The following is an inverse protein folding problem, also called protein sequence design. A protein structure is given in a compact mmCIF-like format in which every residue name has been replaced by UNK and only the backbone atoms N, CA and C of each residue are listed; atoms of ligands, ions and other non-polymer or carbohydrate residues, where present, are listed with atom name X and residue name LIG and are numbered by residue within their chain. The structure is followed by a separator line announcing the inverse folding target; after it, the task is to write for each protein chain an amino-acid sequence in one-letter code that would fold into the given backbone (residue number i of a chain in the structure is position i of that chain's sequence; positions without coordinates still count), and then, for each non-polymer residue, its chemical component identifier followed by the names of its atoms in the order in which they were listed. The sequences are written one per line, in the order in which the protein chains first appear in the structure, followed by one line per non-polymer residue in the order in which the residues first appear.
data_IF_173408475729
#
_entry.id   IF_173408475729
#
_cell.length_a   1.000
_cell.length_b   1.000
_cell.length_c   1.000
_cell.angle_alpha   90.00
_cell.angle_beta   90.00
_cell.angle_gamma   90.00
#
_symmetry.space_group_name_H-M   'P 1'
#
loop_
_entity.id
_entity.type
_entity.pdbx_description
1 polymer ?
#
# COMPACT_ATOMS: atom_id res chain seq x y z
N UNK A 1 23.77 39.26 -43.22
CA UNK A 1 23.97 37.95 -42.90
C UNK A 1 22.99 37.00 -43.14
N UNK A 2 23.25 36.15 -44.46
CA UNK A 2 22.04 34.60 -44.85
C UNK A 2 21.92 34.00 -43.53
N UNK A 3 20.52 33.74 -43.49
CA UNK A 3 20.58 32.44 -41.78
C UNK A 3 20.30 31.52 -43.41
N UNK A 4 20.95 30.42 -43.01
CA UNK A 4 21.32 29.34 -44.41
C UNK A 4 20.03 28.51 -44.19
N UNK A 5 19.36 28.63 -45.62
CA UNK A 5 17.94 27.52 -45.16
C UNK A 5 18.02 26.06 -44.97
N UNK A 6 18.82 25.28 -44.89
CA UNK A 6 18.94 24.12 -44.15
C UNK A 6 18.84 23.85 -42.43
N UNK A 7 19.06 25.47 -41.91
CA UNK A 7 19.38 25.30 -40.54
C UNK A 7 17.51 25.35 -39.99
N UNK A 8 16.70 26.48 -41.19
CA UNK A 8 15.70 26.35 -40.38
C UNK A 8 14.52 25.02 -40.65
N UNK A 9 14.79 24.60 -42.26
CA UNK A 9 13.99 23.16 -42.22
C UNK A 9 14.33 21.98 -41.05
N UNK A 10 15.45 22.04 -40.67
CA UNK A 10 15.32 21.49 -39.82
C UNK A 10 15.14 21.66 -38.47
N UNK A 11 15.23 22.81 -38.09
CA UNK A 11 14.13 22.75 -36.96
C UNK A 11 12.46 22.59 -36.74
N UNK A 12 12.25 23.26 -37.85
CA UNK A 12 10.83 22.54 -38.21
C UNK A 12 10.29 21.21 -38.03
N UNK A 13 10.85 20.21 -39.18
CA UNK A 13 11.08 18.76 -38.40
C UNK A 13 11.25 18.91 -37.62
N UNK A 14 12.37 18.75 -36.88
CA UNK A 14 12.37 18.81 -35.05
C UNK A 14 10.94 18.51 -34.00
N UNK A 15 10.72 19.88 -34.56
CA UNK A 15 9.41 20.42 -34.04
C UNK A 15 7.99 19.47 -34.41
N UNK A 16 7.77 19.05 -35.60
CA UNK A 16 7.14 18.56 -35.97
C UNK A 16 7.17 16.87 -35.76
N UNK A 17 8.58 16.53 -35.00
CA UNK A 17 8.55 15.21 -34.69
C UNK A 17 8.10 14.89 -33.30
N UNK A 18 8.50 16.17 -32.55
CA UNK A 18 8.28 16.43 -31.30
C UNK A 18 6.77 15.90 -31.08
N UNK A 19 6.06 16.81 -32.04
CA UNK A 19 4.37 17.40 -32.15
C UNK A 19 3.85 15.59 -32.00
N UNK A 20 4.66 14.77 -33.36
CA UNK A 20 4.11 13.54 -33.59
C UNK A 20 4.39 12.65 -32.51
N UNK A 21 5.62 12.46 -31.91
CA UNK A 21 5.71 11.98 -30.63
C UNK A 21 5.17 12.40 -29.51
N UNK A 22 5.09 13.21 -29.30
CA UNK A 22 4.27 13.50 -28.46
C UNK A 22 2.35 13.46 -28.07
N UNK A 23 2.19 13.54 -29.85
CA UNK A 23 0.93 13.16 -29.99
C UNK A 23 0.36 11.32 -30.05
N UNK A 24 1.71 10.83 -30.70
CA UNK A 24 2.03 9.28 -30.09
C UNK A 24 1.59 9.17 -28.38
N UNK A 25 2.19 9.51 -27.58
CA UNK A 25 2.23 9.87 -26.28
C UNK A 25 0.80 9.93 -25.27
N UNK A 26 -0.22 10.83 -26.38
CA UNK A 26 -1.78 11.39 -25.92
C UNK A 26 -2.59 10.28 -26.42
N UNK A 27 -2.14 9.15 -26.24
CA UNK A 27 -3.34 7.77 -26.77
C UNK A 27 -3.85 7.92 -25.43
N UNK A 28 -5.04 8.37 -25.10
CA UNK A 28 -5.87 7.64 -23.87
C UNK A 28 -5.99 6.27 -23.19
N UNK A 29 -5.22 6.25 -22.55
CA UNK A 29 -4.40 5.00 -22.25
C UNK A 29 -6.10 4.22 -21.53
N UNK A 30 -6.54 3.01 -22.11
CA UNK A 30 -7.70 2.73 -21.48
C UNK A 30 -6.86 2.19 -19.59
N UNK A 31 -7.98 2.64 -18.61
CA UNK A 31 -7.46 2.03 -17.80
C UNK A 31 -8.74 1.44 -16.82
N UNK A 32 -8.44 0.58 -16.41
CA UNK A 32 -9.28 -0.14 -14.99
C UNK A 32 -9.01 -0.01 -14.02
N UNK A 33 -10.31 0.62 -12.94
CA UNK A 33 -9.84 0.83 -11.23
C UNK A 33 -11.06 -0.08 -10.71
N UNK A 34 -10.27 -0.75 -9.71
CA UNK A 34 -11.82 -0.96 -8.49
C UNK A 34 -12.05 0.57 -7.53
N UNK A 35 -13.75 0.45 -7.22
CA UNK A 35 -13.60 1.44 -5.97
C UNK A 35 -12.82 1.95 -4.94
N UNK A 36 -12.38 0.49 -4.58
CA UNK A 36 -11.81 0.61 -3.28
C UNK A 36 -10.54 -0.42 -3.66
N UNK A 37 -8.58 0.17 -3.30
CA UNK A 37 -7.88 -0.46 -2.84
C UNK A 37 -7.84 -1.73 -1.86
N UNK A 38 -8.34 -1.33 -0.88
CA UNK A 38 -8.33 -2.01 0.09
C UNK A 38 -9.79 -2.67 0.52
N UNK A 39 -9.68 -3.89 1.45
CA UNK A 39 -11.12 -4.33 1.34
C UNK A 39 -10.85 -5.31 2.82
N UNK A 40 -11.32 -4.87 4.08
CA UNK A 40 -11.45 -6.04 5.24
C UNK A 40 -12.92 -6.92 4.80
N UNK A 41 -12.80 -8.41 4.91
CA UNK A 41 -13.50 -9.28 4.48
C UNK A 41 -13.99 -10.37 5.24
N UNK A 42 -14.78 -10.52 6.16
CA UNK A 42 -15.14 -11.70 7.00
C UNK A 42 -15.08 -13.34 6.60
N UNK A 43 -14.61 -14.06 7.34
CA UNK A 43 -14.65 -15.87 6.67
C UNK A 43 -15.47 -16.06 6.58
N UNK A 44 -15.86 -16.65 5.66
CA UNK A 44 -17.18 -17.34 4.67
C UNK A 44 -18.23 -15.97 4.38
N UNK A 45 -17.83 -14.92 4.74
CA UNK A 45 -18.57 -14.06 3.91
C UNK A 45 -18.46 -13.25 2.16
N UNK A 46 -19.03 -12.27 1.69
CA UNK A 46 -18.74 -12.29 0.08
C UNK A 46 -18.71 -10.74 0.18
N UNK A 47 -18.06 -9.98 -0.44
CA UNK A 47 -18.04 -8.80 -0.64
C UNK A 47 -18.26 -8.30 -2.16
N UNK A 48 -18.73 -7.07 -2.79
CA UNK A 48 -19.11 -7.12 -3.99
C UNK A 48 -18.24 -5.64 -4.47
N UNK A 49 -16.71 -5.67 -5.05
CA UNK A 49 -16.29 -4.71 -6.04
C UNK A 49 -17.05 -4.30 -7.40
N UNK A 50 -16.53 -3.17 -7.34
CA UNK A 50 -17.29 -2.72 -8.87
C UNK A 50 -15.57 -2.57 -10.07
N UNK A 51 -15.41 -2.98 -10.60
CA UNK A 51 -14.58 -2.73 -11.45
C UNK A 51 -14.88 -1.82 -12.53
N UNK A 52 -14.68 -0.47 -13.04
CA UNK A 52 -14.27 0.47 -13.57
C UNK A 52 -13.23 0.67 -14.87
N UNK A 53 -14.10 0.45 -16.09
CA UNK A 53 -13.40 0.74 -17.46
C UNK A 53 -13.33 2.31 -17.32
N UNK A 54 -12.56 3.17 -17.57
CA UNK A 54 -12.59 4.78 -17.86
C UNK A 54 -13.04 5.23 -19.82
N UNK A 55 -12.01 4.61 -19.94
CA UNK A 55 -11.47 4.99 -21.78
C UNK A 55 -12.29 3.82 -22.83
N UNK A 56 -11.60 4.24 -23.69
CA UNK A 56 -12.44 3.60 -24.60
C UNK A 56 -11.39 2.36 -24.98
N UNK A 57 -11.41 1.09 -25.43
CA UNK A 57 -10.20 0.03 -25.47
C UNK A 57 -10.67 -0.45 -27.18
N UNK A 58 -9.69 0.46 -27.63
CA UNK A 58 -9.28 -0.30 -29.23
C UNK A 58 -9.44 -1.16 -29.91
N UNK A 59 -9.76 -2.34 -29.08
CA UNK A 59 -10.13 -3.87 -29.53
C UNK A 59 -10.84 -4.57 -28.28
N UNK A 60 -10.69 -6.15 -29.14
CA UNK A 60 -10.82 -7.37 -28.13
C UNK A 60 -10.13 -7.52 -26.46
N UNK A 61 -10.38 -6.89 -26.11
CA UNK A 61 -9.55 -7.37 -24.37
C UNK A 61 -10.35 -8.06 -23.98
N UNK A 62 -9.57 -9.06 -22.95
CA UNK A 62 -9.50 -10.21 -22.34
C UNK A 62 -8.90 -9.68 -20.83
N UNK A 63 -9.91 -9.18 -20.05
CA UNK A 63 -9.40 -9.42 -18.58
C UNK A 63 -9.36 -10.34 -17.68
N UNK A 64 -8.40 -10.80 -17.25
CA UNK A 64 -8.14 -11.71 -16.34
C UNK A 64 -7.98 -11.70 -14.95
N UNK A 65 -8.76 -12.35 -14.09
CA UNK A 65 -9.36 -11.86 -12.86
C UNK A 65 -8.34 -12.89 -12.35
N UNK A 66 -6.91 -12.87 -11.50
CA UNK A 66 -6.28 -13.41 -9.96
C UNK A 66 -6.25 -13.30 -9.19
N UNK A 67 -6.24 -13.97 -7.83
CA UNK A 67 -5.79 -14.15 -6.88
C UNK A 67 -4.36 -14.40 -6.08
N UNK A 68 -3.82 -14.77 -5.28
CA UNK A 68 -2.30 -15.20 -5.38
C UNK A 68 -2.17 -16.61 -4.60
N UNK A 69 -3.76 -16.37 -3.39
CA UNK A 69 -4.25 -17.73 -3.24
C UNK A 69 -5.40 -18.31 -2.85
N UNK A 70 -5.60 -19.03 -3.98
CA UNK A 70 -6.77 -19.56 -3.93
C UNK A 70 -7.96 -20.26 -3.16
N UNK A 71 -7.07 -20.77 -1.93
CA UNK A 71 -7.47 -21.15 -0.66
C UNK A 71 -7.93 -20.05 0.37
N UNK A 72 -7.51 -18.90 0.20
CA UNK A 72 -7.66 -17.70 0.86
C UNK A 72 -8.82 -16.96 0.28
N UNK A 73 -9.24 -17.01 -1.18
CA UNK A 73 -9.73 -15.65 -1.76
C UNK A 73 -10.13 -16.11 -3.16
N UNK A 74 -11.91 -16.31 -3.53
CA UNK A 74 -12.24 -16.86 -4.97
C UNK A 74 -12.96 -15.61 -5.53
N UNK A 75 -12.95 -15.39 -6.49
CA UNK A 75 -13.90 -14.84 -7.52
C UNK A 75 -14.83 -15.40 -8.10
N UNK A 76 -15.98 -14.88 -8.15
CA UNK A 76 -17.77 -15.37 -8.84
C UNK A 76 -16.68 -15.47 -11.07
N UNK A 77 -16.07 -14.54 -10.72
CA UNK A 77 -15.75 -14.59 -12.50
C UNK A 77 -14.54 -14.18 -12.54
N UNK A 78 -13.76 -15.02 -13.66
CA UNK A 78 -12.60 -15.37 -13.54
C UNK A 78 -11.71 -14.45 -14.94
N UNK A 79 -12.59 -14.10 -16.03
CA UNK A 79 -12.74 -13.51 -17.22
C UNK A 79 -13.79 -12.40 -17.61
N UNK A 80 -13.51 -11.66 -18.31
CA UNK A 80 -14.38 -10.60 -18.57
C UNK A 80 -13.56 -10.59 -19.80
N UNK A 81 -14.45 -10.51 -21.28
CA UNK A 81 -14.65 -10.18 -22.55
C UNK A 81 -15.07 -8.59 -22.94
N UNK A 82 -14.38 -8.18 -22.96
CA UNK A 82 -14.22 -6.85 -23.35
C UNK A 82 -14.59 -6.19 -25.22
N UNK A 83 -15.37 -6.13 -25.93
CA UNK A 83 -15.41 -5.83 -27.09
C UNK A 83 -16.26 -4.44 -27.36
N UNK A 84 -15.15 -4.05 -28.24
CA UNK A 84 -15.39 -2.71 -28.84
C UNK A 84 -16.33 -1.57 -27.84
N UNK A 85 -15.68 -1.21 -26.69
CA UNK A 85 -16.57 -0.56 -25.56
C UNK A 85 -16.55 1.19 -25.98
N UNK A 86 -17.54 1.55 -26.02
CA UNK A 86 -17.35 2.94 -26.95
C UNK A 86 -18.00 3.99 -25.07
N UNK A 87 -18.26 3.73 -23.87
CA UNK A 87 -18.07 4.28 -22.90
C UNK A 87 -17.73 3.56 -21.39
N UNK A 88 -17.74 3.98 -20.26
CA UNK A 88 -17.62 3.32 -19.08
C UNK A 88 -18.36 2.23 -18.97
N UNK A 89 -17.30 1.22 -18.62
CA UNK A 89 -18.39 -0.11 -18.62
C UNK A 89 -17.89 -0.60 -16.74
N UNK A 90 -18.96 -0.79 -16.43
CA UNK A 90 -18.75 -1.48 -15.01
C UNK A 90 -19.11 -3.12 -14.61
N UNK A 91 -18.33 -3.79 -14.00
CA UNK A 91 -18.57 -4.73 -13.82
C UNK A 91 -18.52 -5.07 -12.36
N UNK A 92 -19.47 -5.16 -11.56
CA UNK A 92 -20.08 -6.23 -10.35
C UNK A 92 -18.79 -7.28 -10.24
N UNK A 93 -17.98 -7.54 -9.50
CA UNK A 93 -17.39 -8.91 -9.20
C UNK A 93 -17.62 -9.25 -7.57
N UNK A 94 -18.47 -10.37 -7.33
CA UNK A 94 -17.88 -11.03 -5.98
C UNK A 94 -16.67 -11.63 -5.19
N UNK A 95 -16.40 -11.49 -4.56
CA UNK A 95 -15.45 -12.07 -3.53
C UNK A 95 -16.11 -12.47 -2.75
N UNK A 96 -15.44 -14.01 -2.46
CA UNK A 96 -15.58 -14.90 -1.23
C UNK A 96 -14.67 -15.14 -0.46
N UNK A 97 -14.88 -15.15 0.47
CA UNK A 97 -13.46 -15.61 1.46
C UNK A 97 -13.55 -16.72 2.02
N UNK A 98 -12.99 -17.67 2.33
CA UNK A 98 -12.58 -18.98 2.85
C UNK A 98 -11.77 -19.18 3.39
N UNK A 99 -10.77 -18.50 3.84
CA UNK A 99 -9.76 -18.65 5.44
C UNK A 99 -9.12 -17.35 5.51
N UNK A 100 -8.59 -17.08 7.07
CA UNK A 100 -8.11 -15.64 7.39
C UNK A 100 -6.67 -15.51 6.56
N UNK A 101 -6.41 -14.15 6.35
CA UNK A 101 -5.05 -14.12 5.40
C UNK A 101 -4.96 -12.49 5.16
N UNK A 102 -3.79 -12.65 4.23
CA UNK A 102 -3.97 -11.18 3.25
C UNK A 102 -3.67 -12.11 1.98
N UNK A 103 -4.39 -11.41 0.98
CA UNK A 103 -4.56 -12.06 -0.34
C UNK A 103 -4.70 -10.55 -1.42
N UNK A 104 -4.24 -10.56 -2.82
CA UNK A 104 -4.54 -9.51 -3.62
C UNK A 104 -5.28 -9.87 -5.04
N UNK A 105 -6.39 -9.75 -5.16
CA UNK A 105 -6.99 -9.79 -6.26
C UNK A 105 -6.34 -8.63 -7.39
N UNK A 106 -5.94 -9.36 -8.56
CA UNK A 106 -5.08 -8.28 -9.73
C UNK A 106 -6.15 -8.64 -11.25
N UNK A 107 -6.09 -7.80 -11.12
CA UNK A 107 -6.72 -7.88 -12.96
C UNK A 107 -6.00 -7.70 -13.85
N UNK A 108 -5.36 -8.83 -14.65
CA UNK A 108 -4.15 -8.85 -16.09
C UNK A 108 -5.00 -8.63 -17.67
N UNK A 109 -4.91 -7.77 -18.16
CA UNK A 109 -5.50 -7.19 -19.60
C UNK A 109 -5.02 -7.57 -20.85
N UNK A 110 -5.21 -8.40 -21.58
CA UNK A 110 -4.76 -8.88 -23.16
C UNK A 110 -5.53 -8.11 -23.95
N UNK A 111 -4.68 -7.71 -24.89
CA UNK A 111 -3.11 -7.59 -25.06
C UNK A 111 -2.34 -6.78 -24.48
N UNK A 112 -1.10 -7.32 -23.94
CA UNK A 112 -0.74 -6.30 -23.13
C UNK A 112 -0.12 -4.74 -23.23
N UNK A 113 -0.82 -4.48 -24.04
CA UNK A 113 -0.60 -2.94 -24.41
C UNK A 113 -1.40 -2.28 -23.99
N UNK A 114 -2.21 -2.52 -22.98
CA UNK A 114 -3.25 -2.01 -22.43
C UNK A 114 -2.37 -1.75 -20.60
N UNK A 115 -2.38 -0.77 -19.90
CA UNK A 115 -1.69 -0.73 -18.40
C UNK A 115 -2.94 -1.23 -17.40
N UNK A 116 -2.87 -2.29 -16.80
CA UNK A 116 -3.59 -3.00 -16.04
C UNK A 116 -2.96 -2.71 -14.46
N UNK A 117 -1.61 -2.24 -14.40
CA UNK A 117 -1.21 -2.25 -12.95
C UNK A 117 -1.64 -1.89 -12.07
N UNK A 118 -2.17 -0.93 -11.99
CA UNK A 118 -3.25 0.18 -11.04
C UNK A 118 -4.19 -0.52 -10.48
N UNK A 119 -4.72 -1.75 -11.18
CA UNK A 119 -6.00 -2.71 -11.25
C UNK A 119 -6.15 -3.38 -10.30
N UNK A 120 -6.02 -3.05 -9.29
CA UNK A 120 -5.47 -4.45 -7.97
C UNK A 120 -7.00 -3.88 -6.62
N UNK A 121 -6.66 -4.77 -5.96
CA UNK A 121 -7.27 -4.78 -4.47
C UNK A 121 -6.88 -6.01 -3.15
N UNK A 122 -6.06 -5.36 -2.74
CA UNK A 122 -5.85 -5.89 -1.19
C UNK A 122 -7.17 -6.09 -0.18
N UNK A 123 -7.00 -7.38 -0.07
CA UNK A 123 -8.04 -8.34 0.74
C UNK A 123 -7.37 -8.25 1.81
N UNK A 124 -8.27 -8.01 2.89
CA UNK A 124 -7.47 -8.89 4.31
C UNK A 124 -8.40 -9.41 4.76
N UNK A 125 -8.29 -11.10 5.12
CA UNK A 125 -9.77 -11.53 5.21
C UNK A 125 -9.36 -11.83 7.16
N UNK A 126 -10.21 -11.69 7.46
CA UNK A 126 -10.23 -11.98 9.20
C UNK A 126 -11.60 -12.74 9.81
N UNK A 127 -11.46 -13.90 10.43
CA UNK A 127 -12.35 -14.76 11.27
C UNK A 127 -13.34 -13.79 11.96
N UNK A 128 -13.15 -12.83 12.49
CA UNK A 128 -14.56 -11.99 13.13
C UNK A 128 -13.80 -10.53 13.61
N UNK A 129 -14.48 -9.42 13.88
CA UNK A 129 -14.40 -8.08 13.96
C UNK A 129 -13.76 -8.28 15.54
N UNK A 130 -14.12 -8.91 16.47
CA UNK A 130 -14.09 -9.36 17.64
C UNK A 130 -12.45 -9.60 17.84
N UNK A 131 -12.19 -10.49 17.21
CA UNK A 131 -10.98 -10.96 17.24
C UNK A 131 -9.91 -9.88 16.84
N UNK A 132 -10.07 -9.19 15.77
CA UNK A 132 -9.29 -8.01 14.99
C UNK A 132 -9.73 -6.74 16.32
N UNK A 133 -10.55 -6.49 17.00
CA UNK A 133 -10.43 -5.79 18.32
C UNK A 133 -9.53 -5.76 19.60
N UNK A 134 -9.81 -7.58 19.78
CA UNK A 134 -9.12 -8.11 20.89
C UNK A 134 -7.33 -8.10 20.70
N UNK A 135 -7.09 -8.10 19.29
CA UNK A 135 -5.71 -7.68 18.76
C UNK A 135 -4.94 -6.60 19.46
N UNK A 136 -6.13 -5.40 18.78
CA UNK A 136 -5.67 -3.97 19.28
C UNK A 136 -5.52 -3.93 20.74
N UNK A 137 -6.36 -4.74 21.69
CA UNK A 137 -6.35 -4.43 22.95
C UNK A 137 -4.94 -4.58 23.72
N UNK A 138 -4.61 -5.95 22.93
CA UNK A 138 -3.65 -6.67 23.45
C UNK A 138 -2.42 -5.70 23.22
N UNK A 139 -2.63 -5.02 21.78
CA UNK A 139 -1.71 -4.69 21.74
C UNK A 139 -1.04 -3.04 23.01
N UNK A 140 -1.95 -2.48 23.80
CA UNK A 140 -1.94 -1.63 24.12
C UNK A 140 -1.73 -1.96 25.41
N UNK A 141 -2.06 -3.48 25.98
CA UNK A 141 -1.86 -3.45 27.08
C UNK A 141 -0.09 -4.27 27.24
N UNK A 142 0.28 -4.65 25.84
CA UNK A 142 1.60 -4.80 25.54
C UNK A 142 2.56 -3.50 25.84
N UNK A 143 1.79 -2.32 25.25
CA UNK A 143 2.89 -0.84 25.50
C UNK A 143 2.40 -0.76 26.94
N UNK A 144 1.53 -0.91 27.79
CA UNK A 144 1.77 -0.34 29.27
C UNK A 144 2.32 -1.26 30.11
N UNK A 145 2.18 -2.81 29.95
CA UNK A 145 3.02 -4.11 30.50
C UNK A 145 4.85 -3.60 30.32
N UNK A 146 5.04 -3.63 29.09
CA UNK A 146 6.63 -2.83 28.59
C UNK A 146 6.85 -1.21 29.49
N UNK A 147 6.13 -0.24 29.16
CA UNK A 147 6.36 0.82 30.26
C UNK A 147 6.85 0.99 31.55
N UNK A 148 5.52 -0.06 32.07
CA UNK A 148 5.72 0.22 33.49
C UNK A 148 7.10 -0.68 34.24
N UNK A 149 8.00 -1.37 33.08
CA UNK A 149 8.92 -1.98 32.98
C UNK A 149 10.26 -1.79 33.59
N UNK A 150 10.33 -0.26 32.98
CA UNK A 150 11.15 0.76 32.84
C UNK A 150 11.44 1.53 34.31
N UNK A 151 10.80 1.81 35.12
CA UNK A 151 10.01 2.77 36.05
C UNK A 151 10.90 2.44 37.47
N UNK A 152 10.87 1.04 37.62
CA UNK A 152 11.36 0.40 38.84
C UNK A 152 12.60 0.72 39.26
N UNK A 153 13.74 0.56 37.97
CA UNK A 153 14.99 0.51 38.04
C UNK A 153 15.28 2.19 38.39
N UNK A 154 14.56 3.29 37.16
CA UNK A 154 14.86 4.58 37.29
C UNK A 154 14.15 5.26 38.77
N UNK A 155 12.86 4.46 39.18
CA UNK A 155 13.19 4.65 40.63
C UNK A 155 14.30 4.17 42.00
N UNK A 156 14.46 3.50 41.16
CA UNK A 156 15.80 3.01 42.96
C UNK A 156 16.79 3.79 42.60
N UNK A 157 17.14 3.89 41.20
CA UNK A 157 18.32 4.79 40.90
C UNK A 157 18.45 6.39 41.81
N UNK A 158 16.98 7.16 41.09
CA UNK A 158 16.90 8.29 42.07
C UNK A 158 16.26 7.92 43.12
N UNK A 159 15.69 7.39 43.73
CA UNK A 159 15.95 6.97 45.56
C UNK A 159 17.28 7.22 46.65
N UNK A 160 18.52 6.11 45.95
CA UNK A 160 19.59 5.57 46.31
C UNK A 160 20.71 7.06 45.58
N UNK A 161 20.34 8.08 44.91
CA UNK A 161 21.37 9.14 44.15
C UNK A 161 22.85 8.68 43.73
N UNK A 162 22.35 6.82 43.54
CA UNK A 162 23.26 6.38 42.88
C UNK A 162 22.97 5.79 41.86
N UNK A 163 24.22 5.17 40.79
CA UNK A 163 23.57 4.58 39.63
C UNK A 163 24.51 3.06 39.41
N UNK A 164 25.11 3.02 40.61
CA UNK A 164 26.39 1.90 40.89
C UNK A 164 25.27 0.30 40.40
N UNK A 165 25.71 -0.47 39.97
CA UNK A 165 24.89 -1.29 38.97
C UNK A 165 24.16 -1.13 37.97
N UNK A 166 24.14 0.20 37.11
CA UNK A 166 23.90 0.08 35.93
C UNK A 166 24.70 0.08 34.87
N UNK A 167 24.36 -0.63 33.49
CA UNK A 167 25.31 -0.82 32.66
C UNK A 167 24.75 0.76 31.56
N UNK A 168 26.47 1.15 31.66
CA UNK A 168 25.64 2.49 30.69
C UNK A 168 25.82 1.99 28.90
N UNK A 169 27.02 0.80 29.03
CA UNK A 169 27.03 1.01 27.38
C UNK A 169 25.42 -0.14 26.96
N UNK A 170 24.49 -0.57 28.04
CA UNK A 170 22.99 -1.62 27.66
C UNK A 170 22.27 0.13 27.58
N UNK A 171 22.20 0.97 28.11
CA UNK A 171 21.77 2.28 28.31
C UNK A 171 21.56 2.85 26.93
N UNK A 172 22.77 2.98 26.40
CA UNK A 172 23.11 4.24 25.16
C UNK A 172 22.75 2.94 24.20
N UNK A 173 22.81 1.73 24.05
CA UNK A 173 22.58 0.68 23.03
C UNK A 173 21.04 1.30 23.10
N UNK A 174 20.28 0.83 24.24
CA UNK A 174 18.70 0.70 24.53
C UNK A 174 18.02 2.38 23.62
N UNK A 175 19.04 3.32 23.50
CA UNK A 175 18.28 4.76 23.73
C UNK A 175 18.45 4.44 21.83
N UNK A 176 19.71 4.31 21.44
CA UNK A 176 19.80 4.17 20.41
C UNK A 176 18.65 3.37 19.12
N UNK A 177 18.98 2.43 19.82
CA UNK A 177 17.72 1.58 19.65
C UNK A 177 16.42 1.97 19.24
N UNK A 178 16.02 2.56 20.30
CA UNK A 178 14.50 3.16 21.02
C UNK A 178 14.42 4.38 19.50
N UNK A 179 15.20 5.79 19.68
CA UNK A 179 15.83 6.53 18.69
C UNK A 179 15.21 6.07 17.17
N UNK A 180 15.92 4.82 16.75
CA UNK A 180 16.05 4.55 15.16
C UNK A 180 14.85 3.81 15.20
N UNK A 181 14.29 2.72 16.24
CA UNK A 181 12.98 2.45 15.96
C UNK A 181 11.84 3.45 16.14
N UNK A 182 11.68 4.51 16.95
CA UNK A 182 10.82 5.88 16.86
C UNK A 182 11.16 6.27 15.05
N UNK A 183 11.97 6.68 15.18
CA UNK A 183 12.15 7.18 13.68
C UNK A 183 11.45 6.37 12.45
N UNK A 184 11.62 5.20 12.77
CA UNK A 184 10.57 4.02 11.67
C UNK A 184 9.19 4.07 11.80
N UNK A 185 8.72 4.28 12.87
CA UNK A 185 7.63 4.35 13.46
C UNK A 185 6.92 6.09 12.77
N UNK A 186 7.27 6.76 13.12
CA UNK A 186 6.95 8.33 13.35
C UNK A 186 7.05 8.41 11.92
N UNK A 187 7.91 8.01 11.27
CA UNK A 187 8.33 8.23 9.36
C UNK A 187 7.41 7.54 9.39
N UNK A 188 6.97 6.54 8.84
CA UNK A 188 6.29 5.50 8.34
C UNK A 188 4.71 6.20 8.21
N UNK A 189 4.38 7.32 9.46
CA UNK A 189 3.07 7.62 9.58
C UNK A 189 3.12 8.91 8.66
N UNK A 190 4.06 9.61 8.58
CA UNK A 190 4.00 11.16 8.03
C UNK A 190 3.55 10.65 6.83
N UNK A 191 2.55 11.95 5.90
CA UNK A 191 1.71 11.51 4.69
C UNK A 191 2.64 11.45 3.52
N UNK A 192 3.85 12.36 3.47
CA UNK A 192 4.16 11.85 2.32
C UNK A 192 5.25 11.04 2.60
N UNK A 193 5.45 10.20 3.56
CA UNK A 193 6.54 9.41 3.28
C UNK A 193 5.60 8.29 2.89
N UNK A 194 4.63 7.94 3.94
CA UNK A 194 3.14 7.03 3.92
C UNK A 194 2.89 7.17 1.96
N UNK A 195 2.58 8.08 1.35
CA UNK A 195 2.37 7.91 0.40
C UNK A 195 3.08 7.55 -0.48
N UNK A 196 4.73 8.26 -0.88
CA UNK A 196 5.61 7.67 -1.46
C UNK A 196 6.09 6.07 -0.67
N UNK A 197 6.13 5.28 0.11
CA UNK A 197 6.59 4.37 0.47
C UNK A 197 5.05 3.85 -0.19
N UNK A 198 3.35 3.78 0.04
CA UNK A 198 2.83 3.26 -0.99
C UNK A 198 2.92 3.09 -2.73
N UNK A 199 3.38 4.13 -3.42
CA UNK A 199 3.66 4.22 -4.15
C UNK A 199 4.82 3.53 -4.92
N UNK A 200 5.83 3.19 -4.14
CA UNK A 200 6.73 2.03 -4.23
C UNK A 200 6.38 0.80 -3.95
N UNK A 201 5.72 0.61 -2.91
CA UNK A 201 5.43 -0.78 -3.10
C UNK A 201 3.30 -0.82 -2.73
N UNK A 202 2.77 -0.61 -4.14
CA UNK A 202 1.31 -0.27 -4.05
C UNK A 202 1.13 -2.01 -3.35
N UNK A 203 1.28 -2.95 -3.39
CA UNK A 203 0.94 -4.24 -2.92
C UNK A 203 1.25 -4.61 -1.62
N UNK A 204 1.62 -3.86 -0.83
CA UNK A 204 1.93 -3.43 0.60
C UNK A 204 1.29 -3.11 1.19
N UNK A 205 1.19 -3.59 2.67
CA UNK A 205 0.32 -3.12 3.57
C UNK A 205 1.34 -1.93 5.15
N UNK A 206 0.82 -1.53 5.31
CA UNK A 206 1.78 -0.39 6.31
C UNK A 206 2.09 -1.41 7.73
N UNK A 207 3.15 -1.33 8.13
CA UNK A 207 3.26 -2.70 8.86
C UNK A 207 3.17 -1.59 10.14
N UNK A 208 3.50 -0.56 10.58
CA UNK A 208 3.04 0.03 11.71
C UNK A 208 2.11 0.01 12.16
N UNK A 209 1.72 -0.34 13.89
CA UNK A 209 0.50 0.12 14.23
C UNK A 209 0.76 1.36 15.45
N UNK A 210 -0.48 1.92 15.65
CA UNK A 210 -0.55 2.98 16.49
C UNK A 210 0.30 2.82 17.87
N UNK A 211 0.16 1.53 18.72
CA UNK A 211 0.77 1.39 19.82
C UNK A 211 2.06 1.03 19.65
N UNK A 212 3.02 0.85 18.43
CA UNK A 212 4.07 1.06 18.24
C UNK A 212 4.70 2.41 18.24
N UNK A 213 4.35 3.29 17.61
CA UNK A 213 4.51 4.94 17.69
C UNK A 213 4.29 5.58 18.94
N UNK A 214 3.42 4.94 19.84
CA UNK A 214 3.90 5.64 21.04
C UNK A 214 4.22 5.01 22.09
N UNK A 215 4.86 3.27 21.84
CA UNK A 215 5.89 2.85 22.50
C UNK A 215 7.32 3.05 22.08
N UNK A 216 7.32 3.50 21.15
CA UNK A 216 8.75 3.49 21.09
C UNK A 216 8.96 5.22 20.63
N UNK A 217 8.33 6.41 20.80
CA UNK A 217 8.28 7.81 21.30
C UNK A 217 8.98 7.16 22.97
N UNK A 218 7.82 6.58 23.95
CA UNK A 218 7.88 6.53 25.21
C UNK A 218 9.22 5.80 25.60
N UNK A 219 9.55 5.04 24.94
CA UNK A 219 10.63 4.12 25.45
C UNK A 219 12.18 5.05 25.13
N UNK A 220 12.38 6.23 24.23
CA UNK A 220 13.21 6.94 23.83
C UNK A 220 13.40 7.72 25.55
N UNK A 221 12.19 7.90 26.11
CA UNK A 221 12.55 9.03 27.09
C UNK A 221 12.56 8.36 28.33
N UNK A 222 11.96 6.98 28.67
CA UNK A 222 12.35 6.40 29.93
C UNK A 222 13.41 5.70 29.85
N UNK A 223 14.20 5.56 28.69
CA UNK A 223 15.67 4.95 28.64
C UNK A 223 16.80 6.12 29.09
#
# INVERSE_FOLDING_TARGET
MAVRPEKFTMRSIARVAFVLIAYSASRACARFSFNTQDLVLLVNDSATLTLTLTDNVPGNTTLILSTNHKDLLTTNISKIEVTNSTGPNVWPIELFGHDAGHDLLKVDAYPASIKSSDAFVRVTLQHSNELALFSVVVGWIYFVAWSISFYPQMYENWRRKSVVGLNFDFIALNLIGFMLYSMFNVGLWIPEIEKDYSARNPRGLNPVQLNDIFFSIHAVFAT
#
